data_IF_071783171108
#
_entry.id   IF_071783171108
#
_cell.length_a   1.000
_cell.length_b   1.000
_cell.length_c   1.000
_cell.angle_alpha   90.00
_cell.angle_beta   90.00
_cell.angle_gamma   90.00
#
_symmetry.space_group_name_H-M   'P 1'
#
loop_
_entity.id
_entity.type
_entity.pdbx_description
1 polymer ?
#
# COMPACT_ATOMS: atom_id res chain seq x y z
N UNK A 1 8.55 12.11 -4.50
CA UNK A 1 9.60 10.92 -4.14
C UNK A 1 8.25 9.62 -4.90
N UNK A 2 8.44 8.77 -5.79
CA UNK A 2 8.04 7.60 -6.20
C UNK A 2 8.02 6.70 -5.05
N UNK A 3 7.12 6.06 -4.89
CA UNK A 3 6.69 4.85 -3.63
C UNK A 3 5.85 3.67 -4.95
N UNK A 4 6.09 2.23 -4.48
CA UNK A 4 5.52 1.58 -4.94
C UNK A 4 4.86 0.48 -4.26
N UNK A 5 4.26 -0.28 -4.16
CA UNK A 5 3.01 -1.07 -3.32
C UNK A 5 3.11 -2.67 -4.36
N UNK A 6 3.91 -3.23 -2.88
CA UNK A 6 3.18 -4.78 -3.30
C UNK A 6 2.17 -5.22 -2.68
N UNK A 7 1.55 -6.01 -3.22
CA UNK A 7 0.17 -6.74 -2.40
C UNK A 7 0.27 -8.23 -2.59
N UNK A 8 0.64 -8.91 -1.32
CA UNK A 8 0.37 -10.32 -1.60
C UNK A 8 -1.17 -10.50 -0.97
N UNK A 9 -2.05 -11.27 -2.31
CA UNK A 9 -3.50 -11.18 -1.76
C UNK A 9 -4.02 -12.53 -1.09
N UNK A 10 -4.66 -12.82 -0.25
CA UNK A 10 -5.14 -14.17 -0.29
C UNK A 10 -6.81 -13.57 0.60
N UNK A 11 -7.54 -14.36 0.75
CA UNK A 11 -9.27 -14.35 0.89
C UNK A 11 -9.64 -13.54 1.79
N UNK A 12 -8.61 -13.67 2.83
CA UNK A 12 -8.77 -12.84 4.37
C UNK A 12 -8.29 -11.53 4.43
N UNK A 13 -7.17 -11.60 4.37
CA UNK A 13 -6.28 -10.75 4.85
C UNK A 13 -5.10 -10.91 3.56
N UNK A 14 -4.70 -9.78 3.24
CA UNK A 14 -3.87 -9.30 2.28
C UNK A 14 -2.75 -8.88 2.78
N UNK A 15 -1.53 -9.52 2.72
CA UNK A 15 0.06 -8.52 3.59
C UNK A 15 0.37 -7.15 1.51
N UNK A 16 1.00 -6.11 2.66
CA UNK A 16 1.10 -4.95 2.21
C UNK A 16 2.76 -4.51 2.35
N UNK A 17 3.58 -4.39 1.37
CA UNK A 17 4.78 -3.52 1.41
C UNK A 17 4.36 -2.69 1.02
N UNK A 18 5.57 -1.35 1.30
CA UNK A 18 5.62 0.01 0.49
C UNK A 18 6.55 0.20 0.17
N UNK A 19 7.53 0.71 -0.76
CA UNK A 19 9.13 0.53 -0.78
C UNK A 19 8.90 2.49 -1.27
N UNK A 20 10.12 3.11 -1.42
CA UNK A 20 10.86 3.95 -1.98
C UNK A 20 11.15 3.70 -3.20
N UNK A 21 11.97 4.67 -4.06
CA UNK A 21 12.62 4.38 -5.24
C UNK A 21 13.89 3.46 -5.09
N UNK A 22 14.37 3.42 -3.77
CA UNK A 22 15.98 2.76 -3.74
C UNK A 22 15.39 1.13 -3.46
N UNK A 23 13.92 0.77 -3.47
CA UNK A 23 13.47 -0.45 -3.28
C UNK A 23 13.59 -0.81 -1.52
N UNK A 24 14.12 0.25 -0.48
CA UNK A 24 14.12 0.41 0.94
C UNK A 24 12.36 0.29 1.22
N UNK A 25 11.88 -0.83 2.20
CA UNK A 25 10.64 -0.45 2.97
C UNK A 25 10.68 0.33 3.97
N UNK A 26 9.42 1.33 3.49
CA UNK A 26 8.77 2.45 4.16
C UNK A 26 7.72 1.74 5.23
N UNK A 27 6.85 1.01 4.68
CA UNK A 27 5.52 0.50 5.40
C UNK A 27 5.70 -0.96 5.35
N UNK A 28 4.78 -2.19 5.98
CA UNK A 28 4.76 -3.50 6.04
C UNK A 28 3.79 -3.49 6.92
N UNK A 29 3.07 -4.44 6.40
CA UNK A 29 1.56 -4.49 7.14
C UNK A 29 0.31 -5.01 6.75
N UNK A 30 -0.44 -5.99 6.96
CA UNK A 30 -1.69 -6.27 6.78
C UNK A 30 -3.07 -5.36 6.73
N UNK A 31 -4.04 -6.17 6.04
CA UNK A 31 -5.29 -5.84 6.06
C UNK A 31 -6.53 -6.58 5.52
N UNK A 32 -7.89 -6.08 5.92
CA UNK A 32 -8.74 -7.42 5.31
C UNK A 32 -8.64 -6.87 3.60
N UNK A 33 -8.86 -8.32 3.25
CA UNK A 33 -8.85 -8.41 1.90
C UNK A 33 -10.40 -7.55 1.03
N UNK A 34 -10.88 -6.85 1.41
CA UNK A 34 -11.83 -6.05 1.51
C UNK A 34 -11.29 -4.93 0.56
N UNK A 35 -12.09 -4.17 -0.21
CA UNK A 35 -11.25 -3.19 -1.14
C UNK A 35 -11.40 -1.99 -0.24
N UNK A 36 -12.77 -1.54 0.04
CA UNK A 36 -12.18 -0.86 1.12
C UNK A 36 -11.43 -0.75 2.30
N UNK A 37 -10.96 -1.67 3.36
CA UNK A 37 -9.75 -2.00 4.08
C UNK A 37 -8.81 -1.44 3.49
N UNK A 38 -8.24 -1.92 2.15
CA UNK A 38 -6.90 -1.93 1.29
C UNK A 38 -7.11 -0.26 1.04
N UNK A 39 -7.88 0.50 0.08
CA UNK A 39 -7.84 1.50 -0.10
C UNK A 39 -7.55 2.60 1.27
N UNK A 40 -8.39 2.17 2.64
CA UNK A 40 -7.94 3.27 3.47
C UNK A 40 -6.74 3.05 4.32
N UNK A 41 -6.23 1.82 4.12
CA UNK A 41 -4.13 1.98 4.33
C UNK A 41 -4.00 2.58 3.46
N UNK A 42 -3.73 2.24 2.50
CA UNK A 42 -2.95 2.73 1.43
C UNK A 42 -3.27 3.85 0.92
N UNK A 43 -4.13 4.80 1.35
CA UNK A 43 -4.35 6.67 1.41
C UNK A 43 -3.16 6.66 2.64
N UNK A 44 -2.93 5.87 3.31
CA UNK A 44 -2.51 6.79 4.36
C UNK A 44 -1.18 6.18 4.76
N UNK A 45 -0.58 5.00 4.56
CA UNK A 45 0.88 4.51 3.98
C UNK A 45 1.23 4.51 2.38
N UNK A 46 1.00 4.87 1.37
CA UNK A 46 1.11 5.25 0.17
C UNK A 46 0.12 6.24 -0.25
N UNK A 47 0.29 7.40 -0.39
CA UNK A 47 -0.86 8.74 -0.58
C UNK A 47 -0.67 8.20 -2.25
N UNK A 48 -1.55 9.28 -3.15
CA UNK A 48 -1.39 9.56 -4.36
C UNK A 48 -0.22 11.06 -4.00
N UNK A 49 0.21 11.29 -5.55
CA UNK A 49 1.10 11.88 -5.45
C UNK A 49 -0.27 13.20 -5.50
N UNK A 50 -0.32 14.74 -5.37
CA UNK A 50 -0.59 15.42 -5.74
C UNK A 50 -1.40 16.12 -6.71
N UNK A 51 -0.67 15.82 -8.33
CA UNK A 51 -0.44 15.75 -9.13
C UNK A 51 -1.63 15.24 -10.23
N UNK A 52 -2.16 13.82 -9.73
CA UNK A 52 -2.86 13.05 -10.22
C UNK A 52 -4.31 14.29 -10.15
N UNK A 53 -4.75 15.07 -9.63
CA UNK A 53 -6.13 15.46 -9.83
C UNK A 53 -6.46 16.91 -11.03
#
# INVERSE_FOLDING_TARGET
MKQYVGLDVSQRETAVCVVNETGQAIFEGKAKSHPGDLSKLLRKHAPLPATLL
#
